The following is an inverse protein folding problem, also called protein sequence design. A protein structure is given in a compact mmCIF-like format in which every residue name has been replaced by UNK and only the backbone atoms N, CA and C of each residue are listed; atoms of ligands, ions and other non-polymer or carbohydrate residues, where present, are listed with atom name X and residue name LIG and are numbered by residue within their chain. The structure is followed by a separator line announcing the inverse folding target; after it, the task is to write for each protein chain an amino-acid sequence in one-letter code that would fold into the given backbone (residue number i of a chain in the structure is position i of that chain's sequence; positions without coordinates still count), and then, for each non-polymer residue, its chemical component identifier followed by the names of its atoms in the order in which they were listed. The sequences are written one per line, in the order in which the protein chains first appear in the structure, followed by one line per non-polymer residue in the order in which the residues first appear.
data_IF_467064816798
#
_entry.id   IF_467064816798
#
_cell.length_a   1.000
_cell.length_b   1.000
_cell.length_c   1.000
_cell.angle_alpha   90.00
_cell.angle_beta   90.00
_cell.angle_gamma   90.00
#
_symmetry.space_group_name_H-M   'P 1'
#
loop_
_entity.id
_entity.type
_entity.pdbx_description
1 polymer ?
#
# COMPACT_ATOMS: atom_id res chain seq x y z
N UNK A 1 -2.85 -22.83 13.57
CA UNK A 1 -2.76 -22.31 12.75
C UNK A 1 -1.91 -21.88 11.96
N UNK A 2 -1.50 -21.30 10.66
CA UNK A 2 -0.65 -20.45 10.06
C UNK A 2 -1.42 -19.33 9.98
N UNK A 3 -0.41 -18.03 10.22
CA UNK A 3 -0.51 -16.38 10.33
C UNK A 3 -0.21 -16.12 9.06
N UNK A 4 -0.44 -14.86 8.05
CA UNK A 4 -0.07 -13.98 7.56
C UNK A 4 0.40 -12.95 8.00
N UNK A 5 1.43 -12.60 8.01
CA UNK A 5 2.16 -11.18 8.44
C UNK A 5 3.33 -10.30 7.69
N UNK A 6 3.53 -9.11 7.98
CA UNK A 6 4.37 -8.53 6.49
C UNK A 6 5.95 -8.53 7.77
N UNK A 7 6.78 -8.11 7.10
CA UNK A 7 8.38 -8.15 7.80
C UNK A 7 7.95 -6.65 8.75
N UNK A 8 7.09 -5.79 8.25
CA UNK A 8 6.78 -4.17 9.15
C UNK A 8 6.01 -4.44 9.92
N UNK A 9 5.14 -5.44 10.47
CA UNK A 9 3.81 -5.42 11.15
C UNK A 9 3.02 -5.28 10.65
N UNK A 10 2.62 -4.47 10.17
CA UNK A 10 1.66 -3.58 9.25
C UNK A 10 0.55 -4.27 8.11
N UNK A 11 -0.03 -4.68 8.07
CA UNK A 11 -1.32 -5.03 7.10
C UNK A 11 -0.86 -4.69 6.08
N UNK A 12 -1.42 -5.32 4.56
CA UNK A 12 -1.07 -4.81 3.56
C UNK A 12 -2.82 -4.38 3.34
N UNK A 13 -2.95 -3.38 3.01
CA UNK A 13 -4.65 -2.84 2.75
C UNK A 13 -4.39 -1.71 1.66
N UNK A 14 -5.46 -2.00 0.44
CA UNK A 14 -5.69 -0.78 -0.02
C UNK A 14 -5.55 -1.58 -1.90
N UNK A 15 -5.52 -0.80 -2.82
CA UNK A 15 -5.72 -1.27 -4.41
C UNK A 15 -3.92 -2.17 -4.64
N UNK A 16 -3.97 -3.28 -5.24
CA UNK A 16 -3.10 -3.86 -5.61
C UNK A 16 -2.22 -2.97 -6.91
N UNK A 17 -0.89 -2.89 -6.31
CA UNK A 17 0.15 -2.07 -7.78
C UNK A 17 0.15 -2.89 -8.89
N UNK A 18 0.05 -2.18 -10.04
CA UNK A 18 0.89 -2.73 -11.06
C UNK A 18 2.55 -2.61 -10.94
N UNK A 19 2.91 -3.40 -10.20
CA UNK A 19 4.15 -3.84 -9.98
C UNK A 19 5.16 -3.20 -11.14
N UNK A 20 5.18 -3.89 -12.60
CA UNK A 20 5.92 -3.14 -13.65
C UNK A 20 5.63 -1.56 -13.99
N UNK A 21 4.39 -1.15 -14.51
CA UNK A 21 4.02 0.09 -14.51
C UNK A 21 4.42 1.10 -13.36
N UNK A 22 4.42 0.53 -11.73
CA UNK A 22 4.92 1.40 -11.15
C UNK A 22 6.12 1.57 -11.03
N UNK A 23 7.53 0.18 -11.29
CA UNK A 23 8.68 0.53 -11.28
C UNK A 23 8.99 1.84 -12.93
N UNK A 24 9.12 1.82 -13.33
CA UNK A 24 8.80 2.81 -14.84
C UNK A 24 8.40 4.15 -14.33
N UNK A 25 7.43 3.78 -13.55
CA UNK A 25 6.52 5.25 -12.84
C UNK A 25 7.52 6.45 -12.22
N UNK A 26 7.47 5.37 -10.98
CA UNK A 26 8.68 5.97 -9.84
C UNK A 26 9.79 5.80 -9.97
N UNK A 27 10.54 5.52 -11.23
CA UNK A 27 11.72 5.17 -11.28
C UNK A 27 13.11 6.06 -11.00
N UNK A 28 12.31 7.47 -10.64
CA UNK A 28 13.09 8.69 -10.46
C UNK A 28 13.01 8.65 -8.81
N UNK A 29 12.44 7.62 -7.93
CA UNK A 29 12.66 7.58 -6.66
C UNK A 29 14.65 7.12 -6.13
N UNK A 30 14.87 6.01 -6.90
CA UNK A 30 15.79 5.64 -6.90
C UNK A 30 17.36 6.67 -7.05
N UNK A 31 16.81 7.89 -7.61
CA UNK A 31 18.22 8.79 -7.33
C UNK A 31 17.34 10.08 -6.57
N UNK A 32 16.74 10.10 -6.29
CA UNK A 32 15.86 10.89 -5.11
C UNK A 32 14.72 10.17 -4.80
N UNK A 33 15.07 10.15 -3.22
CA UNK A 33 13.79 9.48 -2.35
C UNK A 33 13.06 10.30 -2.26
N UNK A 34 12.69 11.97 -2.03
CA UNK A 34 11.91 12.93 -2.10
C UNK A 34 11.36 12.93 -2.91
N UNK A 35 11.91 12.86 -4.23
CA UNK A 35 11.17 13.85 -6.03
C UNK A 35 9.51 13.44 -5.72
N UNK A 36 9.63 14.76 -6.30
CA UNK A 36 8.18 14.65 -6.14
C UNK A 36 7.59 14.41 -7.48
N UNK A 37 6.14 13.01 -7.47
CA UNK A 37 5.65 13.00 -9.05
C UNK A 37 4.70 12.98 -9.07
N UNK A 38 4.24 13.70 -9.97
CA UNK A 38 2.45 14.05 -9.72
C UNK A 38 1.52 13.84 -11.23
N UNK A 39 2.01 12.18 -10.71
CA UNK A 39 1.22 10.83 -11.27
C UNK A 39 0.79 10.17 -9.80
N UNK A 40 -0.24 9.51 -10.44
CA UNK A 40 -0.90 8.56 -9.55
C UNK A 40 -0.46 7.44 -9.50
N UNK A 41 -0.46 6.17 -8.60
CA UNK A 41 0.25 5.16 -8.27
C UNK A 41 -0.16 4.38 -9.40
N UNK A 42 0.09 3.41 -10.03
CA UNK A 42 -0.57 2.73 -11.20
C UNK A 42 -0.54 1.48 -10.11
N UNK A 43 -2.29 0.94 -10.50
CA UNK A 43 -3.08 -0.34 -9.42
C UNK A 43 -3.58 -0.96 -10.40
N UNK A 44 -3.75 -2.31 -10.16
CA UNK A 44 -4.11 -3.39 -11.60
C UNK A 44 -5.73 -2.58 -11.34
N UNK A 45 -6.52 -2.26 -12.17
CA UNK A 45 -8.40 -2.38 -11.60
C UNK A 45 -9.17 -2.96 -11.34
N UNK A 46 -9.81 -2.10 -10.02
CA UNK A 46 -11.01 -3.16 -9.57
C UNK A 46 -10.72 -4.21 -8.83
N UNK A 47 -8.94 -4.25 -8.38
CA UNK A 47 -8.54 -5.18 -7.84
C UNK A 47 -7.82 -4.95 -6.58
N UNK A 48 -8.26 -5.46 -5.12
CA UNK A 48 -7.65 -4.44 -3.71
C UNK A 48 -7.76 -5.44 -2.63
N UNK A 49 -6.47 -5.71 -1.75
CA UNK A 49 -6.35 -6.57 -0.77
C UNK A 49 -6.04 -6.40 0.85
N UNK A 50 -6.68 -6.85 1.33
CA UNK A 50 -6.84 -6.99 2.90
C UNK A 50 -5.78 -8.48 3.26
N UNK A 51 -4.42 -7.99 3.64
CA UNK A 51 -3.73 -9.11 4.05
C UNK A 51 -2.65 -8.87 5.50
N UNK A 52 -1.76 -9.73 5.87
CA UNK A 52 -0.95 -9.41 6.71
C UNK A 52 -1.10 -9.05 8.01
N UNK A 53 -2.37 -9.23 8.08
CA UNK A 53 -2.61 -8.96 9.63
C UNK A 53 -2.27 -9.42 10.84
N UNK A 54 -1.60 -10.34 10.78
CA UNK A 54 -0.81 -11.10 11.70
C UNK A 54 -1.58 -11.95 12.73
N UNK A 55 -0.75 -11.50 13.92
CA UNK A 55 -1.71 -12.26 15.25
C UNK A 55 -2.48 -11.14 15.58
N UNK A 56 -2.67 -9.67 15.16
CA UNK A 56 -3.47 -8.68 15.67
C UNK A 56 -5.02 -8.57 14.90
N UNK A 57 -5.38 -9.30 13.73
CA UNK A 57 -6.05 -9.52 12.96
C UNK A 57 -7.84 -8.73 13.53
N UNK A 58 -7.92 -9.42 14.50
CA UNK A 58 -8.84 -8.92 15.47
C UNK A 58 -9.13 -7.33 15.90
N UNK A 59 -8.02 -6.77 16.21
CA UNK A 59 -7.97 -5.45 16.18
C UNK A 59 -7.79 -4.65 14.71
N UNK A 60 -6.91 -5.01 13.67
CA UNK A 60 -6.57 -4.28 12.34
C UNK A 60 -8.11 -4.51 11.12
N UNK A 61 -8.54 -5.64 11.42
CA UNK A 61 -9.60 -5.70 10.46
C UNK A 61 -10.79 -4.77 10.64
N UNK A 62 -11.58 -4.08 11.80
CA UNK A 62 -12.39 -3.62 11.30
C UNK A 62 -12.53 -2.16 10.21
N UNK A 63 -10.82 -1.67 10.90
CA UNK A 63 -10.35 -0.22 10.33
C UNK A 63 -10.01 -0.49 8.57
N UNK A 64 -9.43 -1.60 8.48
CA UNK A 64 -8.89 -1.75 7.53
C UNK A 64 -10.65 -1.82 6.04
N UNK A 65 -10.83 -2.67 6.65
CA UNK A 65 -12.80 -2.94 5.87
C UNK A 65 -13.04 -1.35 5.67
N UNK A 66 -13.31 -0.93 6.61
CA UNK A 66 -13.83 0.36 6.11
C UNK A 66 -13.13 1.40 5.69
N UNK A 67 -11.25 1.30 5.84
CA UNK A 67 -10.39 1.80 4.65
C UNK A 67 -10.91 1.64 3.40
N UNK A 68 -11.24 0.31 2.71
CA UNK A 68 -11.21 -0.16 1.74
C UNK A 68 -12.56 -0.30 1.05
N UNK A 69 -14.00 0.15 2.11
CA UNK A 69 -15.23 0.70 1.31
C UNK A 69 -15.33 1.85 1.21
N UNK A 70 -14.08 2.92 2.00
CA UNK A 70 -14.55 4.11 1.59
C UNK A 70 -13.36 4.26 0.01
N UNK A 71 -12.40 3.30 0.25
CA UNK A 71 -11.43 3.36 -1.21
C UNK A 71 -12.18 3.45 -2.39
N UNK A 72 -13.75 1.96 -2.49
CA UNK A 72 -14.18 1.29 -4.09
C UNK A 72 -15.25 1.85 -4.01
N UNK A 73 -15.82 2.67 -2.62
CA UNK A 73 -16.95 3.82 -2.72
C UNK A 73 -17.05 4.88 -3.53
N UNK A 74 -15.69 5.39 -3.08
CA UNK A 74 -15.08 6.74 -3.52
C UNK A 74 -15.60 7.84 -2.53
N UNK A 75 -15.35 7.97 -0.89
CA UNK A 75 -15.86 8.08 -0.18
C UNK A 75 -14.10 8.69 0.37
N UNK A 76 -14.15 10.14 1.22
CA UNK A 76 -13.16 10.09 1.98
C UNK A 76 -12.83 9.47 3.27
N UNK A 77 -11.66 8.60 2.86
CA UNK A 77 -10.88 7.66 4.16
C UNK A 77 -10.79 8.26 5.38
N UNK A 78 -11.30 6.94 6.29
CA UNK A 78 -11.20 7.21 8.01
C UNK A 78 -9.98 7.59 8.22
N UNK A 79 -8.67 7.34 7.57
CA UNK A 79 -7.41 7.55 8.02
C UNK A 79 -6.81 8.81 7.69
N UNK A 80 -5.43 9.09 8.39
CA UNK A 80 -4.32 10.13 7.84
C UNK A 80 -3.79 9.44 6.38
N UNK A 81 -3.42 10.37 5.96
CA UNK A 81 -2.25 9.81 5.11
C UNK A 81 -1.10 9.24 4.88
N UNK A 82 -0.75 9.75 6.07
CA UNK A 82 0.48 8.63 6.68
C UNK A 82 0.32 7.63 7.35
N UNK A 83 -1.09 7.13 7.79
CA UNK A 83 -1.91 6.08 7.97
C UNK A 83 -1.85 5.09 6.52
N UNK A 84 -2.56 5.85 5.72
CA UNK A 84 -3.01 5.36 4.47
C UNK A 84 -1.44 4.57 3.89
N UNK A 85 -0.64 5.59 3.58
CA UNK A 85 0.50 5.17 3.09
C UNK A 85 1.31 4.03 4.06
N UNK A 86 1.37 3.92 5.26
CA UNK A 86 1.88 2.90 5.73
C UNK A 86 1.37 1.44 5.68
N UNK A 87 -0.19 1.57 5.42
CA UNK A 87 -0.87 0.72 5.02
C UNK A 87 -0.90 0.14 3.39
N UNK A 88 -0.62 0.85 2.65
CA UNK A 88 -0.82 0.41 1.05
C UNK A 88 0.07 -0.45 0.43
N UNK A 89 -0.09 -1.70 -0.16
CA UNK A 89 0.57 -2.62 -0.60
C UNK A 89 1.26 -2.28 -1.52
N UNK A 90 1.71 -0.46 -1.94
CA UNK A 90 2.74 -0.47 -2.69
C UNK A 90 4.18 0.38 -2.14
N UNK A 91 4.00 -0.16 -0.71
CA UNK A 91 5.06 0.73 0.67
C UNK A 91 6.29 -0.12 0.23
N UNK A 92 6.19 -1.30 -0.15
CA UNK A 92 7.98 -2.10 -0.11
C UNK A 92 8.43 -1.96 -1.80
N UNK A 93 7.24 -1.59 -2.67
CA UNK A 93 8.29 -0.99 -4.07
C UNK A 93 8.40 0.42 -4.13
N UNK A 94 7.67 0.98 -3.30
CA UNK A 94 8.52 2.31 -2.92
C UNK A 94 9.63 2.11 -2.32
N UNK A 95 10.04 1.32 -1.17
CA UNK A 95 10.97 1.17 -0.13
C UNK A 95 11.76 0.73 -1.05
N UNK A 96 11.70 -0.37 -2.12
CA UNK A 96 12.92 -1.01 -2.64
C UNK A 96 13.42 -0.16 -3.92
N UNK A 97 12.58 0.98 -4.31
CA UNK A 97 12.91 1.78 -5.01
C UNK A 97 13.66 2.47 -4.70
N UNK A 98 13.57 3.18 -3.28
CA UNK A 98 14.40 4.10 -3.01
C UNK A 98 15.92 3.70 -2.12
N UNK A 99 15.92 2.16 -2.24
CA UNK A 99 17.33 1.49 -2.03
C UNK A 99 17.82 1.28 -3.08
N UNK A 100 17.70 1.59 -4.32
CA UNK A 100 17.74 0.76 -5.69
C UNK A 100 17.79 -0.66 -5.55
N UNK A 101 17.11 -1.79 -4.81
CA UNK A 101 16.64 -2.69 -4.90
C UNK A 101 16.17 -3.75 -5.64
N UNK A 102 15.06 -2.68 -6.41
CA UNK A 102 14.32 -3.24 -7.67
C UNK A 102 14.06 -2.18 -8.89
#
# INVERSE_FOLDING_TARGET
GQRCASPDYLPLVGPVPDVAAFITRFAGLRRNARQYIDQQAPCLPGLYVSTGHGSRGLTSTPLAAEMLASMICNEPLPLERSLSRALSPARFLVRDLVRGSR
#
